data_IF_867730401179
#
_entry.id   IF_867730401179
#
_cell.length_a   1.000
_cell.length_b   1.000
_cell.length_c   1.000
_cell.angle_alpha   90.00
_cell.angle_beta   90.00
_cell.angle_gamma   90.00
#
_symmetry.space_group_name_H-M   'P 1'
#
loop_
_entity.id
_entity.type
_entity.pdbx_description
1 polymer ?
#
# COMPACT_ATOMS: atom_id res chain seq x y z
N UNK A 1 12.83 -43.04 -2.33
CA UNK A 1 13.09 -42.05 -3.18
C UNK A 1 11.43 -41.60 -4.13
N UNK A 2 11.14 -40.31 -3.51
CA UNK A 2 10.26 -40.00 -4.16
C UNK A 2 9.68 -39.91 -5.40
N UNK A 3 8.08 -40.57 -6.01
CA UNK A 3 7.84 -40.54 -7.49
C UNK A 3 6.74 -39.42 -7.64
N UNK A 4 7.06 -39.10 -8.73
CA UNK A 4 6.19 -37.84 -9.43
C UNK A 4 5.36 -38.72 -9.96
N UNK A 5 3.57 -38.51 -8.78
CA UNK A 5 2.64 -39.26 -9.38
C UNK A 5 1.67 -38.73 -9.65
N UNK A 6 1.74 -37.15 -10.00
CA UNK A 6 0.97 -36.32 -11.16
C UNK A 6 1.65 -35.41 -11.47
N UNK A 7 1.13 -34.86 -12.55
CA UNK A 7 1.86 -33.11 -13.13
C UNK A 7 0.42 -32.68 -13.90
N UNK A 8 -0.12 -32.11 -13.36
CA UNK A 8 -1.14 -31.79 -13.77
C UNK A 8 -1.67 -29.87 -14.30
N UNK A 9 -1.66 -29.88 -15.04
CA UNK A 9 -2.86 -28.06 -15.40
C UNK A 9 -3.03 -27.58 -14.35
N UNK A 10 -2.50 -26.49 -13.57
CA UNK A 10 -2.18 -25.93 -12.46
C UNK A 10 -3.47 -24.96 -12.94
N UNK A 11 -4.62 -24.51 -11.55
CA UNK A 11 -5.94 -23.54 -12.16
C UNK A 11 -5.54 -22.48 -12.10
N UNK A 12 -6.20 -21.48 -12.56
CA UNK A 12 -5.78 -19.75 -12.54
C UNK A 12 -5.01 -19.47 -13.97
N UNK A 13 -5.12 -18.45 -13.73
CA UNK A 13 -3.81 -17.47 -14.70
C UNK A 13 -2.58 -17.12 -14.26
N UNK A 14 -1.70 -17.63 -13.38
CA UNK A 14 -0.39 -17.99 -13.94
C UNK A 14 0.33 -19.07 -14.48
N UNK A 15 -0.84 -19.95 -14.89
CA UNK A 15 -0.07 -21.31 -15.86
C UNK A 15 0.58 -21.74 -15.04
N UNK A 16 1.39 -23.15 -15.40
CA UNK A 16 1.92 -24.18 -15.42
C UNK A 16 1.23 -25.20 -14.57
N UNK A 17 2.12 -26.11 -14.04
CA UNK A 17 1.90 -26.79 -13.64
C UNK A 17 1.51 -28.00 -11.94
N UNK A 18 0.48 -28.16 -11.39
CA UNK A 18 0.68 -29.29 -10.38
C UNK A 18 1.19 -30.14 -9.87
N UNK A 19 1.99 -29.98 -9.72
CA UNK A 19 3.12 -31.31 -9.04
C UNK A 19 2.61 -32.26 -7.99
N UNK A 20 2.55 -33.33 -8.42
CA UNK A 20 2.03 -34.37 -6.94
C UNK A 20 3.51 -35.22 -7.18
N UNK A 21 4.26 -35.66 -5.96
CA UNK A 21 4.81 -36.82 -5.08
C UNK A 21 4.71 -37.69 -4.40
N UNK A 22 4.69 -38.79 -4.30
CA UNK A 22 4.35 -39.90 -3.02
C UNK A 22 3.01 -39.46 -2.17
N UNK A 23 2.09 -39.13 -2.90
CA UNK A 23 0.75 -38.65 -3.00
C UNK A 23 0.80 -37.02 -1.35
N UNK A 24 1.65 -36.91 -0.78
CA UNK A 24 2.38 -35.95 -0.26
C UNK A 24 2.48 -34.55 0.12
N UNK A 25 3.56 -34.76 -1.08
CA UNK A 25 3.95 -33.37 -1.59
C UNK A 25 3.73 -32.27 -2.58
N UNK A 26 3.03 -31.24 -2.62
CA UNK A 26 1.83 -30.97 -3.60
C UNK A 26 2.26 -29.48 -3.61
N UNK A 27 2.83 -29.50 -4.82
CA UNK A 27 3.29 -27.51 -5.18
C UNK A 27 2.93 -27.38 -6.60
N UNK A 28 2.81 -26.33 -6.91
CA UNK A 28 3.01 -25.62 -8.22
C UNK A 28 4.23 -25.45 -8.72
N UNK A 29 4.31 -25.92 -10.30
CA UNK A 29 5.73 -25.46 -10.61
C UNK A 29 5.56 -24.88 -11.96
N UNK A 30 6.00 -23.68 -12.57
CA UNK A 30 6.19 -23.16 -13.83
C UNK A 30 6.21 -24.19 -15.00
N UNK A 31 6.08 -23.48 -16.11
CA UNK A 31 6.53 -24.41 -17.44
C UNK A 31 7.89 -24.70 -17.50
N UNK A 32 8.34 -23.18 -17.22
CA UNK A 32 10.11 -22.79 -17.78
C UNK A 32 10.11 -24.15 -16.47
N UNK A 33 10.21 -24.03 -15.29
CA UNK A 33 10.80 -25.02 -14.27
C UNK A 33 10.46 -26.44 -14.63
N UNK A 34 9.28 -27.00 -15.16
CA UNK A 34 9.38 -27.87 -15.60
C UNK A 34 9.84 -28.50 -16.83
N UNK A 35 10.28 -27.32 -17.66
CA UNK A 35 11.48 -27.77 -18.90
C UNK A 35 12.62 -28.09 -18.27
N UNK A 36 13.60 -26.82 -17.62
CA UNK A 36 14.69 -26.98 -16.88
C UNK A 36 14.99 -27.97 -16.47
N UNK A 37 14.19 -28.43 -15.37
CA UNK A 37 14.11 -29.68 -14.24
C UNK A 37 13.94 -31.33 -15.10
N UNK A 38 13.60 -30.85 -16.46
CA UNK A 38 12.67 -32.25 -17.25
C UNK A 38 11.78 -33.43 -16.21
N UNK A 39 11.18 -32.11 -15.73
CA UNK A 39 10.40 -33.20 -14.57
C UNK A 39 9.09 -33.49 -15.50
N UNK A 40 8.64 -35.15 -15.31
CA UNK A 40 7.36 -36.15 -15.93
C UNK A 40 6.97 -36.61 -14.89
N UNK A 41 6.33 -36.83 -14.87
CA UNK A 41 5.34 -38.05 -14.43
C UNK A 41 6.53 -40.01 -14.80
N UNK A 42 6.39 -40.84 -13.07
CA UNK A 42 7.01 -41.45 -13.02
C UNK A 42 8.52 -41.35 -12.78
N UNK A 43 9.09 -39.87 -12.77
CA UNK A 43 10.58 -39.15 -12.08
C UNK A 43 10.80 -39.52 -11.03
N UNK A 44 11.52 -40.35 -10.83
CA UNK A 44 11.91 -40.31 -9.50
C UNK A 44 13.02 -39.11 -8.87
N UNK A 45 13.07 -38.81 -7.88
CA UNK A 45 13.94 -37.74 -7.59
C UNK A 45 14.13 -38.33 -5.70
N UNK A 46 15.16 -37.73 -5.63
CA UNK A 46 15.64 -38.18 -3.99
C UNK A 46 15.01 -37.37 -3.14
N UNK A 47 14.82 -37.15 -1.72
CA UNK A 47 13.91 -36.22 -1.33
C UNK A 47 14.66 -34.85 -0.66
N UNK A 48 16.25 -34.78 -0.66
CA UNK A 48 16.86 -33.36 -1.26
C UNK A 48 16.23 -32.83 -2.37
N UNK A 49 16.12 -33.55 -3.38
CA UNK A 49 15.93 -32.86 -4.82
C UNK A 49 14.53 -32.23 -4.67
N UNK A 50 13.16 -33.33 -4.33
CA UNK A 50 11.92 -32.80 -3.81
C UNK A 50 12.28 -31.63 -2.57
N UNK A 51 12.91 -31.60 -1.86
CA UNK A 51 12.63 -30.37 -0.89
C UNK A 51 13.63 -28.85 -1.47
N UNK A 52 14.52 -29.15 -2.46
CA UNK A 52 15.31 -28.11 -3.62
C UNK A 52 14.00 -27.90 -4.71
N UNK A 53 13.48 -28.61 -5.03
CA UNK A 53 12.60 -28.58 -6.35
C UNK A 53 10.99 -27.81 -5.07
N UNK A 54 10.89 -27.84 -4.07
CA UNK A 54 9.66 -27.18 -3.87
C UNK A 54 10.17 -25.68 -3.47
N UNK A 55 11.31 -25.87 -3.02
CA UNK A 55 12.09 -24.26 -2.55
C UNK A 55 11.79 -23.41 -3.49
N UNK A 56 11.89 -24.50 -4.98
CA UNK A 56 12.56 -23.41 -5.70
C UNK A 56 10.98 -22.87 -7.15
N UNK A 57 10.21 -23.62 -6.77
CA UNK A 57 9.16 -23.80 -7.10
C UNK A 57 8.13 -23.05 -6.64
N UNK A 58 8.37 -22.61 -4.77
CA UNK A 58 7.95 -21.71 -4.12
C UNK A 58 8.14 -20.17 -4.36
N UNK A 59 9.66 -19.98 -4.71
CA UNK A 59 10.25 -18.87 -5.04
C UNK A 59 9.86 -17.98 -6.36
N UNK A 60 9.49 -19.17 -7.45
CA UNK A 60 9.18 -19.02 -8.21
C UNK A 60 7.69 -18.37 -8.29
N UNK A 61 6.74 -19.44 -7.65
CA UNK A 61 5.19 -18.71 -7.69
C UNK A 61 5.25 -17.67 -6.88
N UNK A 62 6.05 -17.27 -5.94
CA UNK A 62 5.98 -16.02 -5.18
C UNK A 62 6.22 -14.88 -6.19
N UNK A 63 7.12 -14.93 -7.00
CA UNK A 63 7.42 -13.82 -7.86
C UNK A 63 6.13 -13.86 -8.89
N UNK A 64 6.05 -14.94 -9.51
CA UNK A 64 4.57 -14.69 -10.44
C UNK A 64 3.72 -14.12 -10.09
N UNK A 65 2.94 -14.57 -8.67
CA UNK A 65 2.30 -13.84 -7.88
C UNK A 65 2.33 -12.29 -7.90
N UNK A 66 3.67 -11.65 -7.10
CA UNK A 66 4.07 -10.47 -6.87
C UNK A 66 3.75 -9.79 -8.08
N UNK A 67 4.39 -9.74 -9.32
CA UNK A 67 4.11 -9.75 -10.58
C UNK A 67 2.72 -9.18 -11.10
N UNK A 68 2.26 -10.23 -11.21
CA UNK A 68 0.51 -10.21 -11.50
C UNK A 68 -0.28 -9.73 -10.73
N UNK A 69 0.32 -9.05 -9.04
CA UNK A 69 -0.61 -8.21 -8.44
C UNK A 69 -0.02 -6.92 -8.33
N UNK A 70 0.87 -6.59 -8.97
CA UNK A 70 1.39 -5.02 -9.48
C UNK A 70 1.23 -5.10 -10.84
N UNK A 71 0.89 -5.98 -11.55
CA UNK A 71 0.74 -5.36 -13.02
C UNK A 71 -1.06 -4.89 -12.81
N UNK A 72 -1.53 -4.68 -11.78
CA UNK A 72 -2.95 -4.23 -11.73
C UNK A 72 -2.51 -2.79 -10.92
N UNK A 73 -2.17 -2.36 -9.95
CA UNK A 73 -1.58 -1.28 -9.28
C UNK A 73 -0.53 -1.27 -8.79
N UNK A 74 0.01 0.02 -8.69
CA UNK A 74 1.21 0.22 -7.30
C UNK A 74 0.79 -0.14 -5.97
N UNK A 75 1.98 -0.74 -5.39
CA UNK A 75 1.40 -1.48 -3.79
C UNK A 75 3.17 -1.03 -3.60
N UNK A 76 2.80 -0.93 -2.08
CA UNK A 76 4.12 -0.88 -0.71
C UNK A 76 4.30 -2.22 -0.85
N UNK A 77 5.99 -2.32 -0.72
CA UNK A 77 6.51 -4.05 -0.21
C UNK A 77 5.88 -5.14 1.14
N UNK A 78 5.21 -4.21 2.01
CA UNK A 78 3.73 -4.83 2.77
C UNK A 78 2.61 -5.23 2.45
N UNK A 79 2.23 -4.78 1.51
CA UNK A 79 0.95 -5.13 0.48
C UNK A 79 0.98 -6.30 0.15
N UNK A 80 2.24 -6.73 -0.87
CA UNK A 80 3.38 -7.74 -1.20
C UNK A 80 3.28 -8.71 -0.39
N UNK A 81 3.82 -8.44 0.91
CA UNK A 81 3.67 -9.68 1.82
C UNK A 81 2.81 -9.99 2.55
N UNK A 82 1.71 -9.17 2.40
CA UNK A 82 0.66 -9.30 3.18
C UNK A 82 -0.20 -10.40 1.91
N UNK A 83 -0.19 -10.21 0.76
CA UNK A 83 -0.75 -10.71 -0.42
C UNK A 83 -0.31 -12.03 -0.59
N UNK A 84 0.95 -12.41 -0.41
CA UNK A 84 1.86 -13.57 -0.94
C UNK A 84 1.50 -14.18 0.44
N UNK A 85 1.61 -13.92 1.76
CA UNK A 85 0.96 -14.77 2.54
C UNK A 85 -0.22 -14.75 3.33
N UNK A 86 -1.27 -14.34 2.38
CA UNK A 86 -2.91 -14.79 2.35
C UNK A 86 -2.42 -16.28 1.38
N UNK A 87 -1.67 -16.33 0.42
CA UNK A 87 -1.65 -17.85 -0.83
C UNK A 87 -0.93 -18.66 0.00
N UNK A 88 -0.28 -18.78 1.44
CA UNK A 88 0.83 -19.59 1.76
C UNK A 88 2.51 -19.35 1.08
N UNK A 89 2.23 -18.30 0.64
CA UNK A 89 3.99 -18.15 0.59
C UNK A 89 4.48 -17.08 1.27
N UNK A 90 4.26 -17.42 2.68
CA UNK A 90 4.95 -16.42 3.31
C UNK A 90 6.72 -16.30 3.63
N UNK A 91 6.99 -17.52 3.48
CA UNK A 91 8.44 -17.74 3.63
C UNK A 91 9.04 -17.34 2.27
N UNK A 92 8.50 -17.30 1.14
CA UNK A 92 9.38 -17.07 -0.16
C UNK A 92 9.06 -15.15 -0.62
N UNK A 93 8.25 -14.36 0.70
CA UNK A 93 7.88 -13.20 0.61
C UNK A 93 8.93 -12.29 0.15
N UNK A 94 10.11 -12.30 0.80
CA UNK A 94 10.43 -11.14 1.14
C UNK A 94 11.86 -11.86 -0.18
N UNK A 95 12.24 -13.27 -0.70
CA UNK A 95 13.30 -12.69 -1.47
C UNK A 95 12.06 -12.51 -2.98
N UNK A 96 10.72 -12.83 -2.76
CA UNK A 96 10.25 -11.93 -4.01
C UNK A 96 10.11 -10.56 -4.59
N UNK A 97 9.89 -10.27 -3.14
CA UNK A 97 10.14 -8.38 -2.74
C UNK A 97 11.15 -7.94 -3.02
N UNK A 98 12.01 -8.68 -2.56
CA UNK A 98 14.25 -7.90 -2.69
C UNK A 98 14.46 -8.27 -4.39
N UNK A 99 13.75 -9.05 -5.23
CA UNK A 99 13.91 -9.26 -6.76
C UNK A 99 12.85 -8.47 -7.33
N UNK A 100 11.88 -7.81 -6.59
CA UNK A 100 10.95 -6.45 -7.27
C UNK A 100 11.53 -5.60 -7.11
N UNK A 101 11.75 -4.97 -6.14
CA UNK A 101 13.05 -4.04 -6.05
C UNK A 101 13.66 -3.52 -6.69
N UNK A 102 14.77 -4.70 -6.70
CA UNK A 102 16.34 -5.10 -7.76
C UNK A 102 15.42 -4.87 -9.52
N UNK A 103 14.51 -5.02 -10.12
CA UNK A 103 13.63 -5.27 -11.00
C UNK A 103 13.12 -3.74 -11.54
N UNK A 104 13.05 -3.06 -10.45
CA UNK A 104 12.20 -1.64 -10.59
C UNK A 104 10.76 -1.70 -10.16
N UNK A 105 10.13 -2.75 -10.02
CA UNK A 105 8.84 -2.94 -10.01
C UNK A 105 8.22 -2.47 -8.73
N UNK A 106 8.70 -2.78 -7.26
CA UNK A 106 8.58 -2.31 -5.84
C UNK A 106 9.37 -0.96 -5.53
N UNK A 107 9.08 0.47 -5.41
CA UNK A 107 9.84 0.97 -4.65
C UNK A 107 8.80 1.90 -3.63
N UNK A 108 9.01 1.57 -2.27
CA UNK A 108 8.08 2.65 -1.29
C UNK A 108 8.42 3.80 -1.70
N UNK A 109 9.31 4.58 -1.86
CA UNK A 109 9.44 5.97 -2.10
C UNK A 109 8.93 6.45 -2.91
N UNK A 110 8.89 5.80 -4.18
CA UNK A 110 7.84 6.41 -5.17
C UNK A 110 6.29 6.37 -5.06
N UNK A 111 6.13 4.86 -4.48
CA UNK A 111 4.54 5.02 -4.30
C UNK A 111 3.90 6.38 -3.23
N UNK A 112 4.83 6.74 -1.97
CA UNK A 112 4.80 7.22 -1.16
C UNK A 112 4.29 8.48 -1.78
N UNK A 113 5.67 9.06 -2.65
CA UNK A 113 5.11 10.25 -3.02
C UNK A 113 3.84 10.52 -4.40
N UNK A 114 3.43 10.09 -5.05
CA UNK A 114 2.60 9.09 -5.71
C UNK A 114 1.26 9.78 -4.94
N UNK A 115 1.08 8.73 -3.90
CA UNK A 115 -0.03 8.48 -2.90
C UNK A 115 -0.18 9.94 -2.11
N UNK A 116 0.98 11.00 -1.90
CA UNK A 116 0.73 12.17 -1.29
C UNK A 116 0.28 13.36 -2.22
N UNK A 117 1.33 13.22 -3.24
CA UNK A 117 0.81 14.15 -5.16
C UNK A 117 -1.06 13.98 -4.80
N UNK A 118 -1.21 12.52 -5.28
CA UNK A 118 -2.76 12.33 -5.42
C UNK A 118 -3.64 13.12 -4.52
N UNK A 119 -3.17 12.94 -3.07
CA UNK A 119 -4.11 13.60 -1.87
C UNK A 119 -4.14 14.73 -1.92
N UNK A 120 -3.11 15.87 -2.17
CA UNK A 120 -2.59 16.68 -2.30
C UNK A 120 -3.94 17.80 -2.72
N UNK A 121 -3.62 17.11 -4.36
CA UNK A 121 -4.43 17.62 -5.42
C UNK A 121 -6.32 16.94 -5.60
N UNK A 122 -6.71 15.84 -4.87
CA UNK A 122 -8.04 15.23 -5.21
C UNK A 122 -8.51 15.52 -3.61
N UNK A 123 -8.16 15.03 -2.65
CA UNK A 123 -8.70 14.99 -1.07
C UNK A 123 -7.57 15.55 -0.29
N UNK A 124 -7.49 17.12 -0.42
CA UNK A 124 -6.78 17.63 0.96
C UNK A 124 -6.63 17.36 2.27
N UNK A 125 -5.16 16.45 3.00
CA UNK A 125 -5.22 16.24 4.69
C UNK A 125 -4.09 17.05 4.90
N UNK A 126 -4.03 17.17 6.28
CA UNK A 126 -2.92 17.46 7.04
C UNK A 126 -1.54 16.38 6.72
N UNK A 127 -0.63 16.64 7.04
CA UNK A 127 0.41 16.57 7.10
C UNK A 127 0.70 14.71 8.11
N UNK A 128 0.12 14.90 9.35
CA UNK A 128 -0.06 13.64 10.32
C UNK A 128 -0.88 13.11 9.86
N UNK A 129 -1.95 13.39 8.90
CA UNK A 129 -2.82 12.12 8.61
C UNK A 129 -1.96 11.51 7.48
N UNK A 130 -1.36 12.53 6.16
CA UNK A 130 -0.83 11.71 5.24
C UNK A 130 0.28 10.65 5.90
N UNK A 131 0.96 10.85 6.66
CA UNK A 131 2.26 10.17 7.35
C UNK A 131 1.23 9.39 8.08
N UNK A 132 0.37 8.98 8.29
CA UNK A 132 -0.18 7.89 9.27
C UNK A 132 -0.87 7.17 8.11
N UNK A 133 -1.41 7.09 7.28
CA UNK A 133 -1.81 6.79 6.05
C UNK A 133 -1.00 5.78 5.14
N UNK A 134 0.44 6.08 5.25
CA UNK A 134 1.90 5.58 4.25
C UNK A 134 2.28 4.60 5.34
N UNK A 135 2.25 4.68 6.97
CA UNK A 135 2.64 4.31 7.76
C UNK A 135 1.51 2.54 7.67
N UNK A 136 0.51 2.84 7.73
CA UNK A 136 -0.59 2.07 7.71
C UNK A 136 -0.63 1.01 6.51
N UNK A 137 -0.14 1.57 5.31
CA UNK A 137 0.64 0.54 4.19
C UNK A 137 1.80 -0.15 4.49
N UNK A 138 2.88 0.23 5.51
CA UNK A 138 3.90 -0.35 5.83
C UNK A 138 4.96 0.73 5.34
N UNK A 139 4.58 1.66 4.45
CA UNK A 139 5.89 2.50 4.47
C UNK A 139 6.73 2.96 5.65
N UNK A 140 7.84 2.97 5.89
CA UNK A 140 8.85 3.34 6.97
C UNK A 140 8.53 4.83 7.30
N UNK A 141 8.93 5.41 8.47
CA UNK A 141 8.22 6.61 9.05
C UNK A 141 9.34 7.39 8.11
N UNK A 142 10.34 7.64 7.88
CA UNK A 142 11.31 8.39 7.29
C UNK A 142 10.76 8.42 6.02
N UNK A 143 11.08 7.63 5.14
CA UNK A 143 10.25 7.81 3.80
C UNK A 143 9.13 8.39 3.86
N UNK A 144 8.08 8.13 4.07
CA UNK A 144 6.58 8.65 4.61
C UNK A 144 6.96 10.31 4.76
N UNK A 145 7.83 10.37 5.68
CA UNK A 145 7.55 12.18 6.05
C UNK A 145 8.46 13.30 4.98
N UNK A 146 9.65 12.24 4.31
CA UNK A 146 10.00 12.57 3.50
C UNK A 146 9.28 12.77 1.95
N UNK A 147 8.67 11.93 2.01
CA UNK A 147 7.36 11.95 0.79
C UNK A 147 6.64 13.11 0.70
N UNK A 148 5.95 13.23 2.22
CA UNK A 148 4.74 14.29 2.37
C UNK A 148 5.50 15.79 2.30
N UNK A 149 6.98 16.14 2.39
CA UNK A 149 7.49 17.00 1.89
C UNK A 149 7.90 17.39 0.74
N UNK A 150 8.42 16.35 -0.20
CA UNK A 150 8.79 16.79 -1.28
C UNK A 150 7.62 17.10 -2.24
N UNK A 151 6.29 16.22 -2.09
CA UNK A 151 5.36 16.35 -2.73
C UNK A 151 4.49 17.94 -2.20
N UNK A 152 4.51 18.51 -1.28
CA UNK A 152 4.20 19.89 -1.23
C UNK A 152 5.14 20.67 -1.48
N UNK A 153 6.51 20.26 -1.47
CA UNK A 153 7.31 21.29 -2.17
C UNK A 153 7.08 21.43 -3.82
N UNK A 154 7.13 19.88 -4.19
CA UNK A 154 6.70 19.92 -5.69
C UNK A 154 5.45 20.82 -6.55
N UNK A 155 4.52 20.64 -5.61
CA UNK A 155 3.02 21.10 -6.14
C UNK A 155 2.87 22.46 -5.63
N UNK A 156 4.16 23.30 -4.78
CA UNK A 156 4.38 24.48 -4.02
C UNK A 156 3.21 25.43 -3.04
N UNK A 157 2.96 24.19 -2.29
CA UNK A 157 1.78 24.13 -1.13
C UNK A 157 2.50 24.43 0.33
N UNK A 158 1.66 25.19 0.72
CA UNK A 158 2.03 24.81 2.16
C UNK A 158 1.15 24.34 2.79
N UNK A 159 1.28 23.44 3.96
CA UNK A 159 0.19 22.92 4.45
C UNK A 159 -0.78 23.68 5.00
N UNK A 160 -0.55 25.06 5.82
CA UNK A 160 -1.33 25.94 5.74
C UNK A 160 -2.18 26.76 5.08
N UNK A 161 -1.80 26.85 3.69
CA UNK A 161 -2.37 27.30 2.49
C UNK A 161 -3.26 26.47 1.77
N UNK A 162 -2.94 25.14 2.31
CA UNK A 162 -3.74 24.04 1.76
C UNK A 162 -5.06 23.48 2.99
N UNK A 163 -4.65 24.01 4.02
CA UNK A 163 -5.77 23.68 5.17
C UNK A 163 -6.69 25.14 5.06
N UNK A 164 -6.34 25.97 4.62
CA UNK A 164 -6.61 27.20 4.08
C UNK A 164 -7.87 27.25 2.90
N UNK A 165 -7.47 27.00 2.17
CA UNK A 165 -8.28 26.61 0.92
C UNK A 165 -9.36 25.58 1.47
N UNK A 166 -9.35 24.25 1.81
CA UNK A 166 -10.07 23.50 2.41
C UNK A 166 -11.12 23.87 3.16
N UNK A 167 -11.01 24.55 3.93
CA UNK A 167 -11.80 25.80 5.01
C UNK A 167 -12.41 26.42 4.11
N UNK A 168 -12.10 27.35 3.28
CA UNK A 168 -12.75 28.24 2.36
C UNK A 168 -13.78 27.06 1.64
N UNK A 169 -13.51 26.22 1.25
CA UNK A 169 -14.40 25.54 0.80
C UNK A 169 -15.77 25.22 0.94
N UNK A 170 -15.24 24.92 2.15
CA UNK A 170 -16.31 23.99 3.35
C UNK A 170 -17.45 25.24 3.86
N UNK A 171 -16.48 26.66 3.96
CA UNK A 171 -17.37 27.63 4.90
C UNK A 171 -19.11 28.51 3.61
N UNK A 172 -18.74 28.06 2.85
CA UNK A 172 -19.98 28.10 2.17
C UNK A 172 -21.35 27.49 2.42
N UNK A 173 -20.88 25.98 2.94
CA UNK A 173 -21.97 24.86 3.67
C UNK A 173 -22.12 25.52 4.98
N UNK A 174 -21.64 26.47 5.85
CA UNK A 174 -21.31 26.45 6.83
C UNK A 174 -22.26 27.82 7.15
N UNK A 175 -22.80 28.49 6.49
CA UNK A 175 -23.00 30.03 6.37
C UNK A 175 -24.60 30.51 7.24
N UNK A 176 -25.56 29.12 7.42
CA UNK A 176 -26.98 29.01 7.09
C UNK A 176 -26.55 29.05 9.06
N UNK A 177 -25.73 28.36 9.45
CA UNK A 177 -25.60 27.89 10.74
C UNK A 177 -24.95 29.34 12.03
N UNK A 178 -25.12 29.35 13.23
CA UNK A 178 -25.00 29.96 14.29
C UNK A 178 -23.46 29.98 14.65
N UNK A 179 -22.43 31.34 14.61
CA UNK A 179 -21.54 31.65 14.45
C UNK A 179 -20.43 30.65 15.93
N UNK A 180 -21.08 30.38 16.62
CA UNK A 180 -20.44 28.99 17.39
C UNK A 180 -20.72 27.70 16.55
N UNK A 181 -21.81 27.61 16.31
CA UNK A 181 -21.80 26.01 15.45
C UNK A 181 -20.90 25.96 14.02
N UNK A 182 -20.87 26.86 13.29
CA UNK A 182 -20.16 26.92 12.58
C UNK A 182 -18.61 26.59 13.00
N UNK A 183 -17.77 27.52 13.59
CA UNK A 183 -16.61 27.38 13.87
C UNK A 183 -16.58 25.96 14.72
N UNK A 184 -17.31 25.36 15.62
CA UNK A 184 -17.30 23.83 15.83
C UNK A 184 -17.06 23.00 14.85
N UNK A 185 -18.31 23.17 14.12
CA UNK A 185 -18.45 22.10 12.63
C UNK A 185 -16.68 22.65 11.61
N UNK A 186 -16.52 23.96 11.47
CA UNK A 186 -15.41 23.93 10.65
C UNK A 186 -13.96 23.11 11.43
N UNK A 187 -14.08 23.22 12.75
CA UNK A 187 -12.82 22.88 13.13
C UNK A 187 -12.75 21.14 13.32
N UNK A 188 -13.97 20.64 13.49
CA UNK A 188 -14.39 19.28 13.43
C UNK A 188 -13.80 18.46 11.83
N UNK A 189 -14.36 19.32 11.03
CA UNK A 189 -13.92 18.57 9.53
C UNK A 189 -12.42 18.73 9.27
N UNK A 190 -11.57 20.11 9.71
CA UNK A 190 -10.22 20.22 9.57
C UNK A 190 -9.67 19.20 10.42
N UNK A 191 -10.06 19.00 11.58
CA UNK A 191 -9.40 17.96 12.46
C UNK A 191 -9.48 16.24 12.02
N UNK A 192 -11.03 15.83 11.35
CA UNK A 192 -11.45 14.68 10.83
C UNK A 192 -9.94 14.47 9.42
N UNK A 193 -9.70 15.60 8.82
CA UNK A 193 -8.80 15.37 7.65
C UNK A 193 -7.52 15.49 8.57
N UNK A 194 -7.48 15.94 9.46
CA UNK A 194 -5.61 15.90 10.54
C UNK A 194 -4.70 17.00 10.57
N UNK A 195 -5.45 17.90 10.16
CA UNK A 195 -4.42 19.06 10.48
C UNK A 195 -4.34 19.53 11.65
N UNK A 196 -2.63 20.30 12.04
CA UNK A 196 -2.77 20.39 13.79
C UNK A 196 -3.66 21.28 14.41
N UNK A 197 -4.56 20.62 15.37
CA UNK A 197 -5.06 21.60 16.55
C UNK A 197 -4.74 23.07 16.67
N UNK A 198 -3.51 23.16 16.82
CA UNK A 198 -3.52 24.53 16.77
C UNK A 198 -3.71 25.34 16.10
N UNK A 199 -3.22 25.31 14.55
CA UNK A 199 -3.13 25.59 13.34
C UNK A 199 -4.66 26.01 12.72
N UNK A 200 -5.88 24.45 13.49
CA UNK A 200 -6.91 24.70 13.25
C UNK A 200 -7.56 25.36 14.08
N UNK A 201 -7.10 26.25 15.56
CA UNK A 201 -7.68 27.04 15.94
C UNK A 201 -7.69 28.46 15.08
N UNK A 202 -6.08 28.89 15.14
CA UNK A 202 -5.59 30.37 14.40
C UNK A 202 -6.46 30.65 13.13
N UNK A 203 -6.79 29.34 12.14
CA UNK A 203 -7.32 29.40 10.89
C UNK A 203 -8.91 29.87 11.62
N UNK A 204 -9.75 29.09 12.26
CA UNK A 204 -10.89 29.02 12.80
C UNK A 204 -11.35 30.43 12.92
N UNK A 205 -10.50 30.79 14.07
CA UNK A 205 -10.68 32.70 14.82
C UNK A 205 -10.16 33.47 13.65
N UNK A 206 -9.63 33.08 12.58
CA UNK A 206 -9.24 34.06 11.49
C UNK A 206 -10.68 34.57 11.09
N UNK A 207 -11.11 32.87 10.56
CA UNK A 207 -12.29 33.12 9.34
C UNK A 207 -13.64 33.39 10.20
N UNK A 208 -13.64 33.01 11.02
CA UNK A 208 -15.11 33.24 12.17
C UNK A 208 -14.54 33.97 13.39
N UNK A 209 -13.99 34.81 13.51
CA UNK A 209 -13.50 35.94 14.54
C UNK A 209 -15.14 35.41 16.05
N UNK A 210 -14.36 35.52 16.91
CA UNK A 210 -15.52 35.71 18.19
C UNK A 210 -16.58 37.59 17.82
N UNK A 211 -17.97 37.48 18.05
CA UNK A 211 -18.05 38.69 17.69
C UNK A 211 -17.90 39.33 19.18
N UNK A 212 -17.02 41.02 19.14
CA UNK A 212 -16.76 41.40 20.09
C UNK A 212 -18.04 41.41 21.09
N UNK A 213 -17.97 41.08 22.15
CA UNK A 213 -19.08 41.34 23.89
C UNK A 213 -19.64 42.77 23.35
N UNK A 214 -20.96 42.02 23.13
CA UNK A 214 -21.46 44.13 22.89
C UNK A 214 -22.25 43.77 24.37
N UNK A 215 -20.99 44.58 24.98
CA UNK A 215 -21.40 45.14 26.85
C UNK A 215 -22.44 45.47 26.68
N UNK A 216 -23.40 45.05 27.51
CA UNK A 216 -25.06 45.50 27.37
C UNK A 216 -24.69 47.43 27.80
N UNK A 217 -25.30 48.17 27.42
CA UNK A 217 -25.85 49.08 28.08
C UNK A 217 -26.41 49.09 28.99
#
# INVERSE_FOLDING_TARGET
MPLITALDPAPGRLGGFLLEADGSARFRVSEDLCQRRGLRIDARLTTSELEALGQEAGESEAMDRAVHYLSYRSRTCMEIRRYLGKHGLRRHADAAIARCVELGYLDDAVYAQAFVRERVRLKPRGRPRLVSELLARGVDRDTAEGAVEAALAEEGVTEAALMRDVALRRLGALCRLDPPAARRRLAAFLGRRGFPSGAIRDLVQELLPDEPDRGGI
#
